data_IF_785536957646
#
_entry.id   IF_785536957646
#
_cell.length_a   1.000
_cell.length_b   1.000
_cell.length_c   1.000
_cell.angle_alpha   90.00
_cell.angle_beta   90.00
_cell.angle_gamma   90.00
#
_symmetry.space_group_name_H-M   'P 1'
#
loop_
_entity.id
_entity.type
_entity.pdbx_description
1 polymer ?
#
# COMPACT_ATOMS: atom_id res chain seq x y z
N UNK A 1 3.53 -14.10 -14.40
CA UNK A 1 3.44 -14.46 -13.07
C UNK A 1 3.00 -12.73 -12.48
N UNK A 2 2.36 -12.89 -11.10
CA UNK A 2 1.97 -11.56 -10.34
C UNK A 2 2.91 -11.90 -9.21
N UNK A 3 3.88 -12.61 -8.56
CA UNK A 3 4.45 -12.58 -7.30
C UNK A 3 4.82 -11.92 -6.85
N UNK A 4 5.62 -10.68 -7.45
CA UNK A 4 6.25 -9.29 -7.31
C UNK A 4 5.10 -7.58 -7.20
N UNK A 5 3.84 -8.63 -7.49
CA UNK A 5 2.90 -7.33 -7.43
C UNK A 5 1.79 -7.24 -6.55
N UNK A 6 1.27 -6.21 -6.02
CA UNK A 6 0.51 -6.05 -4.60
C UNK A 6 -0.96 -7.14 -4.95
N UNK A 7 -1.26 -7.93 -4.12
CA UNK A 7 -2.42 -8.54 -4.69
C UNK A 7 -3.34 -7.88 -3.98
N UNK A 8 -3.51 -7.68 -2.68
CA UNK A 8 -4.13 -7.17 -1.55
C UNK A 8 -3.72 -5.65 -1.05
N UNK A 9 -4.65 -4.93 -0.20
CA UNK A 9 -4.56 -4.03 0.48
C UNK A 9 -4.16 -4.18 1.73
N UNK A 10 -3.54 -3.61 2.72
CA UNK A 10 -2.75 -4.06 4.14
C UNK A 10 -3.70 -3.07 5.06
N UNK A 11 -3.86 -2.22 4.88
CA UNK A 11 -4.72 -1.17 5.56
C UNK A 11 -4.94 0.42 5.29
N UNK A 12 -5.61 1.20 6.11
CA UNK A 12 -5.77 2.71 5.62
C UNK A 12 -4.95 3.31 6.38
N UNK A 13 -4.63 4.38 5.65
CA UNK A 13 -4.02 5.82 6.52
C UNK A 13 -4.32 6.92 5.50
N UNK A 14 -4.06 7.89 6.72
CA UNK A 14 -4.47 9.26 5.98
C UNK A 14 -2.83 9.79 5.78
N UNK A 15 -2.63 10.57 4.42
CA UNK A 15 -1.61 11.24 4.16
C UNK A 15 -1.80 12.70 3.81
N UNK A 16 -0.72 13.55 4.52
CA UNK A 16 -0.91 14.83 4.41
C UNK A 16 0.34 15.50 3.47
N UNK A 17 0.07 16.44 2.83
CA UNK A 17 1.38 16.94 1.75
C UNK A 17 2.53 17.04 2.39
N UNK A 18 2.82 17.56 3.99
CA UNK A 18 3.77 17.65 4.52
C UNK A 18 4.60 16.44 5.38
N UNK A 19 3.65 15.26 5.41
CA UNK A 19 4.03 13.63 5.30
C UNK A 19 4.46 12.92 4.12
N UNK A 20 3.99 13.78 3.09
CA UNK A 20 4.55 12.80 2.01
C UNK A 20 6.03 13.74 1.41
N UNK A 21 6.13 14.81 1.75
CA UNK A 21 7.29 15.32 1.56
C UNK A 21 8.20 14.95 2.61
N UNK A 22 7.87 14.52 3.49
CA UNK A 22 9.30 14.22 4.66
C UNK A 22 9.28 12.72 4.43
N UNK A 23 8.40 11.72 4.18
CA UNK A 23 8.81 10.70 3.88
C UNK A 23 9.56 10.34 2.02
N UNK A 24 9.89 11.67 1.33
CA UNK A 24 10.34 12.13 -0.23
C UNK A 24 9.34 11.06 -1.18
N UNK A 25 7.87 10.73 -0.42
CA UNK A 25 7.19 10.62 -1.54
C UNK A 25 6.25 11.34 -2.65
N UNK A 26 5.56 11.52 -3.85
CA UNK A 26 5.18 12.11 -4.40
C UNK A 26 3.56 11.52 -4.89
N UNK A 27 3.21 12.62 -5.13
CA UNK A 27 1.75 12.61 -5.98
C UNK A 27 2.25 12.77 -7.47
N UNK A 28 1.36 11.60 -8.30
CA UNK A 28 2.38 11.41 -9.56
C UNK A 28 1.02 11.89 -10.53
N UNK A 29 0.02 11.26 -9.83
CA UNK A 29 -1.56 11.66 -10.30
C UNK A 29 -2.51 12.22 -9.39
N UNK A 30 -3.30 13.32 -10.00
CA UNK A 30 -4.40 13.33 -9.34
C UNK A 30 -4.09 14.75 -7.69
N UNK A 31 -5.00 13.71 -6.87
CA UNK A 31 -4.75 14.38 -5.39
C UNK A 31 -4.83 14.01 -4.22
N UNK A 32 -4.56 14.06 -3.34
CA UNK A 32 -5.05 13.65 -2.06
C UNK A 32 -6.21 13.07 -1.85
N UNK A 33 -7.09 12.35 -0.91
CA UNK A 33 -8.76 12.58 -0.56
C UNK A 33 -8.92 13.41 0.10
N UNK A 34 -10.22 13.97 -0.30
CA UNK A 34 -10.66 14.99 0.92
C UNK A 34 -12.05 14.62 1.70
N UNK A 35 -12.69 13.01 0.56
CA UNK A 35 -13.94 13.50 1.12
C UNK A 35 -13.58 12.10 1.43
N UNK A 36 -14.84 11.50 2.23
CA UNK A 36 -15.37 10.27 2.81
C UNK A 36 -15.51 9.16 1.61
N UNK A 37 -15.55 9.52 0.22
CA UNK A 37 -15.91 8.23 -0.39
C UNK A 37 -14.74 8.45 -1.43
N UNK A 38 -13.94 9.24 -1.44
CA UNK A 38 -12.23 9.33 -2.34
C UNK A 38 -11.34 8.65 -1.70
N UNK A 39 -11.07 8.15 -2.48
CA UNK A 39 -9.33 7.31 -2.02
C UNK A 39 -7.95 7.75 -2.77
N UNK A 40 -6.74 7.57 -2.68
CA UNK A 40 -6.00 7.66 -3.37
C UNK A 40 -4.95 5.90 -3.27
N UNK A 41 -4.06 6.09 -4.02
CA UNK A 41 -3.82 4.21 -3.79
C UNK A 41 -2.00 4.48 -4.14
N UNK A 42 -1.09 3.49 -3.75
CA UNK A 42 0.35 4.01 -4.02
C UNK A 42 0.30 3.62 -5.38
N UNK A 43 1.95 3.66 -6.38
CA UNK A 43 2.34 3.45 -7.16
C UNK A 43 2.18 2.18 -7.60
N UNK A 44 2.72 1.27 -6.24
CA UNK A 44 3.02 -0.17 -6.40
C UNK A 44 1.46 -0.79 -6.72
N UNK A 45 0.54 -0.36 -6.27
CA UNK A 45 -1.08 -0.86 -6.28
C UNK A 45 -1.64 -0.82 -7.71
N UNK A 46 -1.08 0.73 -8.31
CA UNK A 46 -1.29 0.84 -9.81
C UNK A 46 -0.67 -0.31 -10.56
N UNK A 47 0.72 -0.76 -10.31
CA UNK A 47 1.49 -1.43 -11.19
C UNK A 47 0.70 -2.35 -11.33
N UNK A 48 -0.38 -3.15 -10.51
CA UNK A 48 -0.85 -4.49 -10.80
C UNK A 48 -2.38 -3.93 -11.46
N UNK A 49 -2.99 -2.64 -11.74
CA UNK A 49 -3.66 -2.43 -12.60
C UNK A 49 -3.28 -2.19 -13.77
N UNK A 50 -2.00 -1.77 -14.20
CA UNK A 50 -1.09 -1.27 -15.20
C UNK A 50 -0.92 -2.89 -16.15
N UNK A 51 -0.52 -4.47 -15.33
CA UNK A 51 0.01 -5.31 -15.20
C UNK A 51 -2.05 -6.22 -15.74
N UNK A 52 -2.76 -6.00 -14.94
CA UNK A 52 -3.93 -7.04 -15.11
C UNK A 52 -4.80 -6.66 -15.74
N UNK A 53 -4.92 -4.95 -15.88
CA UNK A 53 -5.93 -3.89 -16.53
C UNK A 53 -7.05 -3.74 -15.10
N UNK A 54 -7.95 -2.61 -15.35
CA UNK A 54 -9.12 -2.53 -14.58
C UNK A 54 -10.19 -3.36 -15.04
N UNK A 55 -11.02 -3.74 -13.88
CA UNK A 55 -12.56 -4.30 -14.61
C UNK A 55 -13.48 -3.49 -13.13
N UNK A 56 -14.42 -2.89 -14.23
CA UNK A 56 -15.57 -1.60 -13.54
C UNK A 56 -16.48 -2.57 -13.16
N UNK A 57 -18.10 -2.36 -12.40
CA UNK A 57 -18.75 -3.29 -11.52
C UNK A 57 -19.61 -3.93 -12.69
N UNK A 58 -20.00 -3.30 -14.27
CA UNK A 58 -20.49 -3.88 -15.14
C UNK A 58 -19.41 -5.24 -15.97
N UNK A 59 -18.28 -5.15 -15.10
CA UNK A 59 -17.52 -6.67 -16.15
C UNK A 59 -16.96 -5.69 -16.78
N UNK A 60 -16.54 -4.58 -17.49
CA UNK A 60 -15.86 -4.11 -18.78
C UNK A 60 -14.29 -3.70 -18.13
N UNK A 61 -13.74 -4.22 -18.71
CA UNK A 61 -11.78 -4.26 -18.62
C UNK A 61 -11.68 -3.44 -19.64
N UNK A 62 -10.95 -2.38 -18.79
CA UNK A 62 -9.86 -1.73 -19.74
C UNK A 62 -8.83 -1.47 -19.48
N UNK A 63 -7.73 -1.15 -20.18
CA UNK A 63 -6.45 -1.12 -19.83
C UNK A 63 -5.62 -0.01 -19.09
N UNK A 64 -5.00 -0.23 -18.87
CA UNK A 64 -4.18 0.74 -17.67
C UNK A 64 -2.85 1.68 -18.03
N UNK A 65 -2.34 2.30 -18.51
CA UNK A 65 -1.69 2.54 -19.28
C UNK A 65 -0.66 3.70 -18.55
N UNK A 66 -1.38 4.76 -18.00
CA UNK A 66 -0.69 5.74 -17.62
C UNK A 66 -1.67 5.78 -16.23
N UNK A 67 -0.91 6.87 -15.39
CA UNK A 67 -1.51 6.99 -13.44
C UNK A 67 -2.63 7.42 -13.51
N UNK A 68 -3.06 8.34 -14.37
CA UNK A 68 -4.67 9.01 -14.55
C UNK A 68 -5.76 8.26 -15.13
N UNK A 69 -4.96 6.90 -16.45
CA UNK A 69 -6.36 5.71 -16.44
C UNK A 69 -6.89 5.28 -15.50
N UNK A 70 -6.20 5.57 -14.43
CA UNK A 70 -7.13 5.38 -13.00
C UNK A 70 -7.67 6.19 -12.10
N UNK A 71 -7.52 7.33 -11.87
CA UNK A 71 -8.01 8.55 -11.25
C UNK A 71 -9.65 8.79 -12.17
N UNK A 72 -10.30 8.86 -11.30
CA UNK A 72 -11.55 8.53 -11.66
C UNK A 72 -12.45 7.45 -11.68
N UNK A 73 -11.56 6.11 -11.60
CA UNK A 73 -12.13 4.72 -11.79
C UNK A 73 -13.01 4.48 -10.37
N UNK A 74 -13.73 3.61 -10.37
CA UNK A 74 -14.53 3.56 -8.98
C UNK A 74 -13.63 1.97 -8.46
N UNK A 75 -13.55 1.84 -7.16
CA UNK A 75 -12.89 0.93 -6.19
C UNK A 75 -14.14 0.39 -5.27
N UNK A 76 -14.46 -1.19 -5.46
CA UNK A 76 -15.61 -1.37 -4.26
C UNK A 76 -14.02 -2.06 -3.12
N UNK A 77 -14.27 -1.64 -1.83
CA UNK A 77 -13.58 -2.39 -0.71
C UNK A 77 -14.35 -2.44 0.27
N UNK A 78 -14.60 -3.88 0.67
CA UNK A 78 -16.04 -4.32 1.25
C UNK A 78 -17.40 -4.04 0.85
N UNK A 79 -17.70 -3.29 1.81
CA UNK A 79 -18.88 -2.95 0.87
C UNK A 79 -19.58 -1.36 0.58
N UNK A 80 -17.84 -0.85 1.00
CA UNK A 80 -18.03 0.78 0.50
C UNK A 80 -17.22 0.73 -0.95
N UNK A 81 -18.08 1.95 -1.77
CA UNK A 81 -17.54 2.22 -3.02
C UNK A 81 -16.64 3.29 -3.05
N UNK A 82 -15.80 3.50 -3.41
CA UNK A 82 -14.59 4.47 -3.67
C UNK A 82 -14.23 4.89 -4.50
N UNK A 83 -13.80 6.26 -5.16
CA UNK A 83 -13.61 7.07 -6.21
C UNK A 83 -11.46 7.13 -6.14
N UNK A 84 -11.19 6.53 -6.65
CA UNK A 84 -9.36 6.77 -7.03
C UNK A 84 -9.09 7.95 -7.43
N UNK A 85 -8.86 8.92 -6.36
CA UNK A 85 -8.56 10.27 -6.73
C UNK A 85 -7.17 10.74 -6.88
N UNK A 86 -6.33 9.96 -6.67
CA UNK A 86 -4.68 10.11 -6.77
C UNK A 86 -4.16 8.83 -6.29
N UNK A 87 -2.53 9.37 -7.60
CA UNK A 87 -1.69 8.01 -7.11
C UNK A 87 -0.32 8.74 -6.35
N UNK A 88 0.36 7.71 -5.23
CA UNK A 88 1.30 8.50 -4.79
C UNK A 88 2.17 7.22 -4.91
N UNK A 89 3.43 8.37 -5.09
CA UNK A 89 4.67 6.90 -5.13
C UNK A 89 5.43 7.03 -4.26
N UNK A 90 5.44 5.64 -3.84
CA UNK A 90 5.62 5.05 -2.29
C UNK A 90 7.11 4.49 -2.45
N UNK A 91 7.79 4.82 -3.45
CA UNK A 91 9.52 4.61 -3.98
C UNK A 91 9.82 2.88 -3.98
N UNK A 92 8.61 1.99 -4.19
CA UNK A 92 9.45 0.67 -4.44
C UNK A 92 9.97 0.32 -5.96
N UNK A 93 10.59 -0.08 -5.67
CA UNK A 93 11.05 -0.29 -6.49
C UNK A 93 10.70 -1.45 -7.66
N UNK A 94 9.84 -1.36 -8.30
CA UNK A 94 9.68 -3.29 -8.88
C UNK A 94 10.56 -3.68 -9.62
N UNK A 95 11.54 -3.16 -10.44
CA UNK A 95 12.25 -3.90 -10.72
C UNK A 95 13.29 -5.05 -10.31
N UNK A 96 13.59 -4.60 -8.83
CA UNK A 96 14.53 -5.19 -8.04
C UNK A 96 13.72 -6.78 -7.99
N UNK A 97 12.37 -6.47 -8.04
CA UNK A 97 11.54 -7.75 -7.55
C UNK A 97 10.61 -8.38 -8.58
N UNK A 98 11.71 -8.29 -10.18
CA UNK A 98 11.35 -9.36 -11.10
C UNK A 98 12.11 -10.50 -11.45
N UNK A 99 12.92 -10.37 -11.02
CA UNK A 99 13.51 -12.08 -10.94
C UNK A 99 12.24 -13.26 -9.87
N UNK A 100 11.63 -12.67 -9.07
CA UNK A 100 10.83 -13.53 -8.15
C UNK A 100 9.85 -14.41 -8.91
N UNK A 101 8.91 -13.31 -10.05
CA UNK A 101 8.42 -13.86 -10.78
C UNK A 101 8.69 -14.78 -12.20
N UNK A 102 9.77 -15.24 -12.36
CA UNK A 102 10.52 -15.65 -13.38
C UNK A 102 10.56 -17.27 -13.08
N UNK A 103 10.57 -17.93 -13.95
CA UNK A 103 10.51 -19.59 -13.04
C UNK A 103 12.08 -19.43 -12.73
N UNK A 104 11.92 -20.66 -11.74
CA UNK A 104 13.15 -21.02 -10.92
C UNK A 104 13.77 -22.53 -12.24
N UNK A 105 13.10 -22.72 -13.43
CA UNK A 105 13.90 -23.77 -14.04
C UNK A 105 15.10 -23.24 -14.47
N UNK A 106 16.05 -23.53 -14.42
CA UNK A 106 17.39 -23.12 -14.87
C UNK A 106 18.44 -22.10 -14.09
N UNK A 107 17.43 -21.72 -12.90
CA UNK A 107 18.32 -20.82 -11.65
C UNK A 107 19.35 -21.72 -11.17
N UNK A 108 20.39 -21.23 -10.74
CA UNK A 108 21.50 -21.67 -9.74
C UNK A 108 20.94 -21.73 -8.26
N UNK A 109 21.56 -22.67 -7.34
CA UNK A 109 20.99 -22.36 -5.88
C UNK A 109 21.30 -21.13 -5.28
N UNK A 110 22.31 -20.26 -5.58
CA UNK A 110 22.58 -18.43 -5.44
C UNK A 110 21.59 -17.71 -5.82
N UNK A 111 20.78 -18.25 -7.18
CA UNK A 111 20.20 -17.46 -8.06
C UNK A 111 18.89 -17.42 -7.15
N UNK A 112 18.37 -18.94 -6.34
CA UNK A 112 17.10 -19.22 -5.90
C UNK A 112 17.27 -18.92 -4.91
N UNK A 113 18.21 -19.13 -4.01
CA UNK A 113 18.51 -18.42 -2.13
C UNK A 113 18.56 -16.36 -2.62
N UNK A 114 18.99 -15.83 -3.50
CA UNK A 114 18.95 -14.71 -3.81
C UNK A 114 17.05 -14.13 -3.67
N UNK A 115 16.52 -15.33 -4.87
CA UNK A 115 15.13 -14.76 -4.60
C UNK A 115 14.03 -15.13 -3.52
N UNK A 116 14.38 -16.15 -2.97
CA UNK A 116 13.97 -16.62 -1.72
C UNK A 116 13.99 -14.87 -0.47
N UNK A 117 15.11 -14.07 -0.31
CA UNK A 117 15.54 -13.20 0.39
C UNK A 117 15.18 -12.13 -0.33
N UNK A 118 14.49 -11.81 -1.23
CA UNK A 118 14.20 -10.70 -2.13
C UNK A 118 12.64 -10.62 -1.90
N UNK A 119 11.53 -12.41 -1.39
CA UNK A 119 10.38 -11.86 -1.62
C UNK A 119 9.96 -12.16 -0.48
N UNK A 120 11.00 -12.13 0.86
CA UNK A 120 10.71 -11.72 2.37
C UNK A 120 10.84 -10.28 2.57
N UNK A 121 11.43 -9.70 1.72
CA UNK A 121 12.24 -8.58 1.56
C UNK A 121 10.85 -7.29 1.14
N UNK A 122 9.82 -8.42 0.21
CA UNK A 122 8.39 -7.72 -0.51
C UNK A 122 7.79 -7.99 0.76
N UNK A 123 7.57 -9.05 0.91
CA UNK A 123 6.31 -9.42 2.30
C UNK A 123 6.78 -8.51 2.96
N UNK A 124 7.70 -8.30 3.43
CA UNK A 124 7.80 -6.91 4.59
C UNK A 124 7.62 -5.28 4.00
N UNK A 125 7.90 -5.32 2.83
CA UNK A 125 7.04 -4.19 2.16
C UNK A 125 5.74 -4.28 2.54
N UNK A 126 5.21 -5.12 1.52
CA UNK A 126 4.00 -5.12 1.35
C UNK A 126 3.16 -5.24 2.81
N UNK A 127 3.51 -5.97 3.83
CA UNK A 127 3.17 -6.06 5.12
C UNK A 127 3.04 -4.39 5.91
N UNK A 128 4.43 -4.05 5.88
CA UNK A 128 4.76 -3.13 6.80
C UNK A 128 5.36 -1.00 6.42
N UNK A 129 4.74 -1.89 5.13
CA UNK A 129 5.03 0.11 4.69
C UNK A 129 3.89 0.58 4.26
N UNK A 130 3.66 1.80 3.48
CA UNK A 130 2.59 1.93 2.86
C UNK A 130 2.40 1.64 1.81
N UNK A 131 2.91 1.39 1.54
CA UNK A 131 2.91 0.52 -0.76
C UNK A 131 1.55 -0.36 -1.08
N UNK A 132 1.23 -0.23 -0.06
CA UNK A 132 0.01 -1.63 0.00
C UNK A 132 -1.58 -0.66 1.02
N UNK A 133 -1.33 0.26 1.49
CA UNK A 133 -1.94 1.10 2.55
C UNK A 133 -2.84 2.00 1.16
N UNK A 134 -4.18 1.74 1.31
CA UNK A 134 -5.21 2.89 0.80
C UNK A 134 -4.89 3.88 1.49
N UNK A 135 -4.70 4.90 0.72
CA UNK A 135 -5.05 6.38 1.66
C UNK A 135 -5.96 7.29 1.90
N UNK A 136 -7.00 8.18 2.86
CA UNK A 136 -8.23 8.16 2.58
C UNK A 136 -7.89 9.88 3.23
N UNK A 137 -9.17 10.26 3.73
CA UNK A 137 -9.14 11.28 4.18
C UNK A 137 -9.01 10.93 5.51
N UNK A 138 -8.95 12.21 6.22
CA UNK A 138 -8.69 12.35 8.26
C UNK A 138 -9.92 11.37 9.03
N UNK A 139 -11.27 12.08 8.00
CA UNK A 139 -12.37 12.04 8.39
C UNK A 139 -12.97 10.30 8.33
N UNK A 140 -12.75 10.13 7.02
CA UNK A 140 -12.80 8.79 6.92
C UNK A 140 -11.71 7.67 7.55
N UNK A 141 -10.54 8.07 7.63
CA UNK A 141 -9.64 7.03 8.81
C UNK A 141 -10.58 7.34 9.95
N UNK A 142 -10.85 8.09 10.60
CA UNK A 142 -11.61 7.95 11.88
C UNK A 142 -12.81 7.66 12.11
N UNK A 143 -13.76 7.59 10.84
CA UNK A 143 -14.62 6.52 11.19
C UNK A 143 -14.39 5.36 10.87
N UNK A 144 -13.61 4.55 10.18
CA UNK A 144 -12.92 3.45 10.04
C UNK A 144 -12.42 3.03 11.83
N UNK A 145 -11.42 3.96 12.18
CA UNK A 145 -11.53 3.60 13.72
C UNK A 145 -12.33 3.47 14.74
N UNK A 146 -13.35 4.31 14.34
CA UNK A 146 -14.49 4.17 15.63
C UNK A 146 -15.63 2.62 14.97
N UNK A 147 -15.29 1.98 13.84
CA UNK A 147 -15.92 0.98 13.44
C UNK A 147 -15.31 -0.04 13.78
N UNK A 148 -14.03 -0.02 13.89
CA UNK A 148 -13.03 -1.09 14.16
C UNK A 148 -12.21 -1.14 14.72
N UNK A 149 -12.76 -0.73 16.46
CA UNK A 149 -11.23 0.21 17.46
C UNK A 149 -10.38 -1.02 17.67
N UNK A 150 -10.48 -2.34 17.24
CA UNK A 150 -9.41 -3.65 17.99
C UNK A 150 -8.65 -3.48 16.58
N UNK A 151 -9.06 -3.05 15.55
CA UNK A 151 -7.75 -3.26 14.67
C UNK A 151 -6.94 -1.82 14.57
N UNK A 152 -6.83 -1.17 15.22
CA UNK A 152 -5.78 0.03 15.03
C UNK A 152 -4.03 -0.58 15.23
N UNK A 153 -3.77 -0.22 14.96
CA UNK A 153 -2.57 -0.29 14.82
C UNK A 153 -1.15 0.62 15.18
N UNK A 154 -0.84 0.98 16.41
CA UNK A 154 -0.12 1.12 17.05
C UNK A 154 1.50 1.38 16.08
N UNK A 155 1.63 2.22 14.87
CA UNK A 155 2.50 1.98 14.22
C UNK A 155 3.94 1.83 14.99
N UNK A 156 4.34 2.61 15.82
CA UNK A 156 5.65 2.97 16.87
C UNK A 156 5.56 1.72 17.62
N UNK A 157 5.32 0.23 17.74
CA UNK A 157 5.35 -0.31 18.70
C UNK A 157 6.12 -1.59 17.87
N UNK A 158 5.49 -1.60 16.53
CA UNK A 158 5.20 -3.32 15.65
C UNK A 158 5.07 -4.25 16.19
N UNK A 159 3.80 -4.03 16.95
CA UNK A 159 3.45 -4.89 17.65
C UNK A 159 1.69 -5.09 16.88
N UNK A 160 1.33 -6.39 16.49
CA UNK A 160 -0.23 -6.44 16.58
C UNK A 160 -0.85 -6.45 17.56
N UNK A 161 -1.80 -5.40 17.96
CA UNK A 161 -2.64 -6.24 19.36
C UNK A 161 -3.56 -7.08 18.68
N UNK A 162 -3.52 -7.77 18.47
CA UNK A 162 -4.64 -9.04 18.85
C UNK A 162 -5.98 -8.93 20.37
N UNK A 163 -6.72 -8.66 20.00
CA UNK A 163 -7.67 -8.89 21.01
C UNK A 163 -8.36 -10.02 20.77
N UNK A 164 -8.21 -11.06 21.93
CA UNK A 164 -8.66 -12.33 21.64
C UNK A 164 -8.50 -13.76 20.46
N UNK A 165 -7.57 -13.81 20.39
CA UNK A 165 -7.26 -14.59 19.52
C UNK A 165 -7.59 -14.41 17.91
N UNK A 166 -7.96 -13.26 17.35
CA UNK A 166 -8.34 -13.32 16.40
C UNK A 166 -7.14 -12.57 15.31
N UNK A 167 -6.47 -13.77 14.70
CA UNK A 167 -5.12 -12.77 14.06
C UNK A 167 -6.34 -11.97 12.80
N UNK A 168 -5.73 -10.54 13.11
CA UNK A 168 -5.65 -9.39 12.14
C UNK A 168 -5.05 -9.70 11.43
N UNK A 169 -5.18 -10.17 10.29
CA UNK A 169 -3.72 -10.42 9.01
C UNK A 169 -4.08 -8.79 8.19
N UNK A 170 -2.77 -8.64 8.31
CA UNK A 170 -1.96 -7.23 8.36
C UNK A 170 -2.73 -6.09 8.22
N UNK A 171 -4.38 -5.66 8.45
CA UNK A 171 -5.00 -4.94 8.33
C UNK A 171 -4.18 -3.34 9.22
N UNK A 172 -4.07 -2.34 8.38
CA UNK A 172 -3.53 -1.16 9.57
C UNK A 172 -4.00 0.11 9.31
N UNK A 173 -4.71 0.58 10.48
CA UNK A 173 -5.50 2.17 10.36
C UNK A 173 -4.29 2.85 11.38
N UNK A 174 -4.41 3.81 10.32
CA UNK A 174 -3.55 4.62 11.44
C UNK A 174 -3.48 6.30 10.54
N UNK A 175 -3.02 7.15 11.75
CA UNK A 175 -3.07 8.48 10.67
C UNK A 175 -1.33 8.97 10.80
N UNK A 176 -1.02 9.33 10.12
CA UNK A 176 0.28 9.73 9.78
C UNK A 176 0.81 10.86 10.49
N UNK A 177 -0.10 11.93 10.49
CA UNK A 177 0.09 13.09 11.62
C UNK A 177 0.01 12.67 12.70
N UNK A 178 -0.26 11.54 13.58
CA UNK A 178 -0.21 11.11 14.64
C UNK A 178 1.54 10.25 14.98
N UNK A 179 1.83 10.13 13.81
CA UNK A 179 3.19 9.51 13.84
C UNK A 179 4.47 10.31 14.57
N UNK A 180 5.26 10.67 15.28
CA UNK A 180 6.25 11.27 15.49
C UNK A 180 7.72 10.47 14.93
N UNK A 181 7.95 11.33 13.81
CA UNK A 181 9.24 10.51 13.07
C UNK A 181 10.17 10.11 13.64
N UNK A 182 10.71 10.97 15.10
CA UNK A 182 11.71 11.45 15.47
C UNK A 182 12.22 10.02 15.76
N UNK A 183 11.25 9.11 16.25
CA UNK A 183 11.30 7.88 17.07
C UNK A 183 11.40 6.25 16.20
N UNK A 184 11.18 6.95 15.11
CA UNK A 184 11.11 5.48 13.69
C UNK A 184 12.81 5.28 13.66
N UNK A 185 13.06 3.98 14.00
CA UNK A 185 14.12 3.46 13.46
C UNK A 185 14.11 3.08 11.79
N UNK A 186 14.75 3.60 10.93
CA UNK A 186 14.46 2.81 9.97
C UNK A 186 15.55 1.62 9.79
N UNK A 187 14.89 0.70 8.72
CA UNK A 187 15.32 -0.93 8.47
C UNK A 187 16.99 -0.86 8.14
N UNK A 188 17.65 0.26 7.61
CA UNK A 188 18.77 0.87 7.25
C UNK A 188 19.81 1.36 8.25
N UNK A 189 18.94 1.63 9.82
CA UNK A 189 19.79 2.30 10.62
C UNK A 189 19.88 3.84 9.77
N UNK A 190 19.69 4.21 8.67
CA UNK A 190 19.87 5.71 8.22
C UNK A 190 18.95 6.56 9.02
N UNK A 191 19.11 7.57 10.20
CA UNK A 191 17.97 8.42 10.73
C UNK A 191 17.73 9.43 9.49
N UNK A 192 16.63 9.41 9.21
CA UNK A 192 16.10 10.78 8.44
C UNK A 192 15.80 11.84 9.32
N UNK A 193 16.95 13.27 9.04
CA UNK A 193 16.31 14.13 9.04
C UNK A 193 15.23 14.75 9.01
#
# INVERSE_FOLDING_TARGET
DMCHYATDFSGYANLTESKIKEMGYKIVAGKLPKDNNEIAISSYVYETYAKAGYISEDGIKSEIKYYNDLVGKKLKIDKKEFTIVGIVDTKVDMDRYKSISEDSKGKTSAQNLTDFALSQELAHIQQYSLACDIFVSEEMLNSIKEEYPNYVQLINNYMYVSSDDTYIDSSRIASLSEIDTKDVTWVDGEKTK
#
